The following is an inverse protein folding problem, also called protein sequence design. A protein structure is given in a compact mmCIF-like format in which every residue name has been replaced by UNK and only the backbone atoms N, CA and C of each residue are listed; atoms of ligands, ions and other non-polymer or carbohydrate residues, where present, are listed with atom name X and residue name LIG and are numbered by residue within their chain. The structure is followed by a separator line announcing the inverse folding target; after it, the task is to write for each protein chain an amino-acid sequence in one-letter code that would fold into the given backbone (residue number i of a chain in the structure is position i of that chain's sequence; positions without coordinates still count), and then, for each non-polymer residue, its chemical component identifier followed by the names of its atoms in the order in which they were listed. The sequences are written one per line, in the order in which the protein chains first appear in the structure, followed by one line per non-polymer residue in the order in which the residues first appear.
data_IF_866623190004
#
_entry.id   IF_866623190004
#
_cell.length_a   1.000
_cell.length_b   1.000
_cell.length_c   1.000
_cell.angle_alpha   90.00
_cell.angle_beta   90.00
_cell.angle_gamma   90.00
#
_symmetry.space_group_name_H-M   'P 1'
#
loop_
_entity.id
_entity.type
_entity.pdbx_description
1 polymer ?
#
# COMPACT_ATOMS: atom_id res chain seq x y z
N UNK A 1 -30.74 30.09 1.60
CA UNK A 1 -29.56 30.71 1.37
C UNK A 1 -28.59 30.23 2.55
N UNK A 2 -28.47 29.04 2.41
CA UNK A 2 -27.77 28.49 3.73
C UNK A 2 -26.66 28.82 3.80
N UNK A 3 -26.48 29.23 5.21
CA UNK A 3 -24.71 29.99 5.57
C UNK A 3 -24.64 28.64 6.02
N UNK A 4 -23.02 28.53 5.36
CA UNK A 4 -21.70 28.16 5.97
C UNK A 4 -21.21 28.71 6.96
N UNK A 5 -21.14 28.22 8.45
CA UNK A 5 -20.77 29.20 9.55
C UNK A 5 -19.27 28.73 9.49
N UNK A 6 -18.31 30.14 9.51
CA UNK A 6 -17.04 30.56 9.48
C UNK A 6 -16.16 29.67 10.07
N UNK A 7 -16.52 28.51 10.84
CA UNK A 7 -15.78 27.86 12.12
C UNK A 7 -15.31 26.52 10.89
N UNK A 8 -15.97 26.02 9.74
CA UNK A 8 -15.12 24.89 9.42
C UNK A 8 -14.11 25.59 8.60
N UNK A 9 -13.50 26.52 8.50
CA UNK A 9 -12.06 26.46 7.93
C UNK A 9 -11.29 26.87 8.72
N UNK A 10 -11.57 26.62 10.49
CA UNK A 10 -10.54 26.44 11.04
C UNK A 10 -10.38 25.19 11.12
N UNK A 11 -11.12 23.84 11.09
CA UNK A 11 -10.52 22.67 11.26
C UNK A 11 -9.26 22.05 10.03
N UNK A 12 -9.08 23.01 9.20
CA UNK A 12 -8.11 22.25 8.17
C UNK A 12 -6.76 22.62 8.32
N UNK A 13 -6.03 23.75 9.25
CA UNK A 13 -5.29 23.91 9.62
C UNK A 13 -4.77 24.13 11.19
N UNK A 14 -5.13 22.88 12.14
CA UNK A 14 -4.52 22.12 12.91
C UNK A 14 -3.91 20.99 13.14
N UNK A 15 -3.78 19.85 12.06
CA UNK A 15 -2.61 18.61 12.31
C UNK A 15 -1.45 19.70 12.14
N UNK A 16 -1.17 19.90 13.00
CA UNK A 16 0.42 19.93 13.79
C UNK A 16 0.45 18.71 13.72
N UNK A 17 1.60 17.87 12.24
CA UNK A 17 1.46 16.32 12.56
C UNK A 17 3.15 16.70 13.89
N UNK A 18 2.30 16.45 14.98
CA UNK A 18 3.67 16.09 16.22
C UNK A 18 4.49 15.06 15.56
N UNK A 19 5.53 15.02 15.26
CA UNK A 19 6.58 13.86 15.41
C UNK A 19 5.78 12.64 15.27
N UNK A 20 5.19 12.31 14.39
CA UNK A 20 4.85 10.80 14.05
C UNK A 20 6.04 10.72 12.95
N UNK A 21 6.66 9.11 12.78
CA UNK A 21 7.26 8.78 12.11
C UNK A 21 7.03 8.89 10.81
N UNK A 22 7.93 9.88 9.71
CA UNK A 22 7.48 10.16 8.01
C UNK A 22 6.94 8.36 7.43
N UNK A 23 5.82 7.84 7.71
CA UNK A 23 5.49 7.01 6.98
C UNK A 23 5.83 6.73 5.12
N UNK A 24 6.15 6.18 4.52
CA UNK A 24 6.15 5.89 3.23
C UNK A 24 5.55 5.21 3.08
N UNK A 25 4.75 5.20 1.64
CA UNK A 25 4.31 4.22 1.07
C UNK A 25 4.78 3.75 -0.42
N UNK A 26 4.40 2.44 -0.29
CA UNK A 26 4.45 1.71 -1.57
C UNK A 26 3.52 0.91 -2.24
N UNK A 27 3.02 0.90 -3.67
CA UNK A 27 1.73 -0.03 -4.07
C UNK A 27 2.38 -0.42 -5.15
N UNK A 28 1.54 -1.39 -5.59
CA UNK A 28 2.15 -2.57 -6.43
C UNK A 28 0.80 -3.33 -6.98
N UNK A 29 0.19 -3.40 -8.26
CA UNK A 29 -0.84 -3.87 -8.87
C UNK A 29 -0.24 -5.22 -9.11
N UNK A 30 -0.71 -6.69 -9.21
CA UNK A 30 -0.85 -7.62 -9.30
C UNK A 30 -2.14 -7.82 -9.94
N UNK A 31 -2.15 -8.70 -11.56
CA UNK A 31 -3.07 -9.87 -11.89
C UNK A 31 -3.68 -10.77 -11.37
N UNK A 32 -3.09 -11.37 -9.40
CA UNK A 32 -3.34 -12.07 -9.13
C UNK A 32 -4.90 -12.28 -8.08
N UNK A 33 -5.03 -13.57 -7.84
CA UNK A 33 -6.06 -13.64 -6.41
C UNK A 33 -5.65 -13.33 -5.57
N UNK A 34 -6.80 -13.17 -4.76
CA UNK A 34 -6.28 -12.81 -3.53
C UNK A 34 -5.69 -13.87 -2.26
N UNK A 35 -6.46 -15.32 -2.89
CA UNK A 35 -6.23 -16.34 -2.46
C UNK A 35 -4.84 -17.01 -3.23
N UNK A 36 -4.09 -16.42 -3.59
CA UNK A 36 -2.85 -16.80 -4.56
C UNK A 36 -2.14 -16.30 -3.97
N UNK A 37 -1.81 -14.96 -3.52
CA UNK A 37 -1.09 -14.26 -3.07
C UNK A 37 -0.48 -14.28 -1.51
N UNK A 38 -1.89 -14.72 -0.78
CA UNK A 38 -2.04 -14.31 0.62
C UNK A 38 -1.14 -15.06 1.07
N UNK A 39 -0.65 -16.22 0.96
CA UNK A 39 0.51 -17.04 1.55
C UNK A 39 2.00 -16.01 1.26
N UNK A 40 2.08 -15.81 0.05
CA UNK A 40 3.19 -15.18 -0.04
C UNK A 40 3.42 -13.57 0.91
N UNK A 41 2.21 -12.77 0.82
CA UNK A 41 2.41 -11.89 1.87
C UNK A 41 2.40 -11.89 2.88
N UNK A 42 1.76 -13.05 3.65
CA UNK A 42 2.34 -13.42 4.99
C UNK A 42 3.42 -13.81 5.59
N UNK A 43 4.29 -14.44 4.61
CA UNK A 43 5.96 -14.58 4.41
C UNK A 43 6.68 -13.64 4.42
N UNK A 44 6.29 -12.26 3.39
CA UNK A 44 6.66 -10.87 3.71
C UNK A 44 6.32 -10.50 4.76
N UNK A 45 5.45 -10.45 5.10
CA UNK A 45 4.91 -9.43 6.33
C UNK A 45 5.83 -10.24 7.82
N UNK A 46 5.74 -11.72 8.34
CA UNK A 46 6.60 -12.32 8.76
C UNK A 46 8.35 -11.71 9.04
N UNK A 47 8.65 -11.76 7.94
CA UNK A 47 10.15 -11.37 7.61
C UNK A 47 10.02 -9.57 7.96
N UNK A 48 9.24 -8.96 7.40
CA UNK A 48 9.54 -7.23 7.44
C UNK A 48 8.11 -7.21 8.31
N UNK A 49 8.04 -7.46 9.86
CA UNK A 49 7.46 -7.13 10.93
C UNK A 49 6.66 -5.42 11.37
N UNK A 50 7.77 -5.08 10.97
CA UNK A 50 7.68 -3.26 10.93
C UNK A 50 6.60 -2.75 9.77
N UNK A 51 6.10 -3.19 8.33
CA UNK A 51 5.91 -3.27 7.40
C UNK A 51 4.34 -3.10 7.51
N UNK A 52 3.49 -2.74 7.02
CA UNK A 52 1.86 -2.94 7.03
C UNK A 52 1.87 -2.87 5.79
N UNK A 53 1.31 -4.14 5.50
CA UNK A 53 0.62 -4.85 3.76
C UNK A 53 -0.76 -4.91 3.98
N UNK A 54 -1.46 -3.60 3.00
CA UNK A 54 -3.05 -4.11 2.50
C UNK A 54 -2.92 -4.88 1.34
N UNK A 55 -3.67 -5.94 1.42
CA UNK A 55 -4.42 -6.12 -0.01
C UNK A 55 -5.35 -5.80 -0.35
N UNK A 56 -5.93 -5.34 -1.77
CA UNK A 56 -6.74 -4.64 -2.33
C UNK A 56 -7.81 -5.53 -3.44
N UNK A 57 -8.46 -6.77 -3.20
CA UNK A 57 -9.17 -7.16 -4.53
C UNK A 57 -9.64 -6.03 -5.04
N UNK A 58 -9.65 -5.99 -6.62
CA UNK A 58 -10.34 -5.14 -7.52
C UNK A 58 -10.55 -6.08 -9.09
N UNK A 59 -11.68 -5.49 -9.77
CA UNK A 59 -12.00 -5.94 -10.56
C UNK A 59 -11.97 -4.95 -11.67
N UNK A 60 -11.49 -4.72 -12.70
CA UNK A 60 -11.67 -3.98 -13.35
C UNK A 60 -11.25 -4.81 -15.22
N UNK A 61 -12.40 -4.30 -15.98
CA UNK A 61 -12.60 -4.59 -17.65
C UNK A 61 -12.14 -6.14 -17.69
N UNK A 62 -12.85 -6.94 -16.83
CA UNK A 62 -12.76 -8.47 -16.58
C UNK A 62 -11.39 -8.80 -16.37
N UNK A 63 -10.32 -8.20 -15.94
CA UNK A 63 -9.55 -8.80 -15.21
C UNK A 63 -9.78 -8.51 -13.86
N UNK A 64 -9.59 -9.55 -13.42
CA UNK A 64 -9.14 -9.41 -11.70
C UNK A 64 -7.84 -9.63 -11.09
N UNK A 65 -7.60 -8.57 -10.16
CA UNK A 65 -6.53 -8.27 -9.55
C UNK A 65 -6.71 -8.04 -8.51
N UNK A 66 -5.24 -7.78 -7.50
CA UNK A 66 -4.71 -7.19 -6.38
C UNK A 66 -3.76 -6.09 -6.42
N UNK A 67 -4.37 -5.09 -5.53
CA UNK A 67 -3.65 -3.96 -5.26
C UNK A 67 -2.88 -3.96 -4.01
N UNK A 68 -1.39 -3.76 -3.46
CA UNK A 68 -0.64 -4.52 -2.67
C UNK A 68 -0.12 -3.02 -2.39
N UNK A 69 -0.46 -2.47 -1.20
CA UNK A 69 -0.28 -0.95 -0.76
C UNK A 69 1.07 -1.27 0.59
N UNK A 70 2.33 -1.47 0.70
CA UNK A 70 3.20 -1.42 2.08
C UNK A 70 3.43 0.05 2.88
N UNK A 71 3.30 -0.24 3.83
CA UNK A 71 3.38 0.94 4.57
C UNK A 71 4.75 0.62 5.50
N UNK A 72 5.50 1.87 5.78
CA UNK A 72 6.99 1.35 6.76
C UNK A 72 7.24 3.22 6.92
N UNK A 73 7.75 3.36 8.41
CA UNK A 73 8.66 4.51 8.58
C UNK A 73 10.13 4.19 8.10
N UNK A 74 10.47 3.19 7.43
CA UNK A 74 11.59 2.91 7.32
C UNK A 74 12.01 2.40 6.06
N UNK A 75 12.27 3.21 4.80
CA UNK A 75 12.08 3.39 3.45
C UNK A 75 13.09 1.91 2.83
N UNK A 76 14.05 1.97 3.69
CA UNK A 76 14.95 0.49 3.48
C UNK A 76 14.51 -0.57 2.99
N UNK A 77 13.49 -1.10 4.48
CA UNK A 77 12.74 -2.01 4.36
C UNK A 77 11.74 -1.98 3.25
N UNK A 78 11.32 -0.88 3.24
CA UNK A 78 10.23 -0.75 2.39
C UNK A 78 10.44 -0.96 1.09
N UNK A 79 11.49 -0.45 0.29
CA UNK A 79 11.84 -0.76 -0.85
C UNK A 79 12.48 -2.42 -0.97
N UNK A 80 12.88 -3.07 0.26
CA UNK A 80 13.75 -4.37 0.05
C UNK A 80 12.25 -5.12 0.18
N UNK A 81 11.29 -4.49 0.86
CA UNK A 81 9.69 -5.65 0.92
C UNK A 81 9.41 -5.48 -0.09
N UNK A 82 9.09 -4.35 -1.19
CA UNK A 82 8.49 -4.23 -2.70
C UNK A 82 9.16 -4.42 -3.68
N UNK A 83 10.48 -5.02 -3.80
CA UNK A 83 11.26 -5.56 -4.61
C UNK A 83 11.28 -6.96 -4.33
N UNK A 84 10.82 -7.91 -2.93
CA UNK A 84 10.54 -9.41 -2.98
C UNK A 84 9.14 -9.33 -3.25
N UNK A 85 8.38 -8.66 -2.88
CA UNK A 85 7.32 -8.86 -3.72
C UNK A 85 6.78 -8.94 -5.04
N UNK A 86 7.61 -7.73 -5.84
CA UNK A 86 7.86 -7.88 -6.92
C UNK A 86 8.32 -8.98 -7.48
N UNK A 87 9.45 -9.84 -7.22
CA UNK A 87 9.95 -10.84 -7.24
C UNK A 87 9.11 -12.76 -7.66
N UNK A 88 8.01 -12.53 -5.69
CA UNK A 88 7.09 -13.05 -5.63
C UNK A 88 6.11 -13.30 -7.02
N UNK A 89 5.64 -11.67 -7.72
CA UNK A 89 4.45 -11.92 -8.38
C UNK A 89 5.07 -12.32 -9.36
N UNK A 90 6.58 -11.64 -10.21
CA UNK A 90 6.89 -12.46 -11.26
C UNK A 90 7.04 -13.93 -11.44
N UNK A 91 7.48 -14.81 -10.18
CA UNK A 91 7.97 -16.29 -9.76
C UNK A 91 6.38 -16.65 -10.15
N UNK A 92 5.47 -16.61 -9.78
CA UNK A 92 4.00 -16.45 -9.69
C UNK A 92 3.47 -16.65 -11.20
N UNK A 93 4.24 -15.81 -11.87
CA UNK A 93 4.08 -15.84 -13.55
C UNK A 93 3.50 -14.53 -14.14
N UNK A 94 3.63 -13.70 -13.15
CA UNK A 94 2.45 -12.12 -13.22
C UNK A 94 3.39 -10.87 -13.40
N UNK A 95 2.86 -9.87 -13.71
CA UNK A 95 3.77 -8.95 -13.77
C UNK A 95 3.45 -7.63 -12.30
N UNK A 96 4.20 -7.30 -12.04
CA UNK A 96 4.14 -6.31 -11.16
C UNK A 96 3.33 -5.12 -11.75
N UNK A 97 2.45 -4.02 -11.66
CA UNK A 97 1.99 -3.21 -12.49
C UNK A 97 2.09 -1.81 -11.65
N UNK A 98 1.65 -0.82 -11.52
CA UNK A 98 1.18 0.43 -11.20
C UNK A 98 1.83 0.89 -10.22
N UNK A 99 3.46 0.47 -10.21
CA UNK A 99 4.38 0.66 -8.87
C UNK A 99 4.99 1.94 -8.47
N UNK A 100 3.99 2.76 -7.41
CA UNK A 100 4.29 4.18 -6.60
C UNK A 100 4.85 3.71 -5.81
N UNK A 101 5.80 5.11 -5.30
CA UNK A 101 6.82 5.13 -4.47
C UNK A 101 6.32 6.92 -4.24
N UNK A 102 5.96 6.49 -3.08
CA UNK A 102 5.81 7.69 -1.92
C UNK A 102 5.88 8.37 -0.80
#
# INVERSE_FOLDING_TARGET
MAGIPLVMQAMLSTNEFRGGAIVHSRSVTAHLGESEIADDLTSIQETYSQIDIGSYPFYRNDIYGTSLVLRSADESALDAALEELCAVITQRGQTPLDIERD
#
